data_IF_291424023112
#
_entry.id   IF_291424023112
#
_cell.length_a   1.000
_cell.length_b   1.000
_cell.length_c   1.000
_cell.angle_alpha   90.00
_cell.angle_beta   90.00
_cell.angle_gamma   90.00
#
_symmetry.space_group_name_H-M   'P 1'
#
loop_
_entity.id
_entity.type
_entity.pdbx_description
1 polymer ?
#
# COMPACT_ATOMS: atom_id res chain seq x y z
N UNK A 1 36.26 -13.02 3.86
CA UNK A 1 34.82 -12.94 4.16
C UNK A 1 34.10 -11.95 5.11
N UNK A 2 34.48 -12.08 6.59
CA UNK A 2 33.52 -11.29 7.18
C UNK A 2 33.39 -9.78 6.66
N UNK A 3 33.54 -9.12 5.71
CA UNK A 3 33.43 -7.90 5.47
C UNK A 3 32.59 -8.01 4.26
N UNK A 4 32.39 -9.42 3.39
CA UNK A 4 31.89 -9.55 2.36
C UNK A 4 30.53 -9.79 2.62
N UNK A 5 30.01 -10.52 4.06
CA UNK A 5 28.71 -10.97 4.82
C UNK A 5 28.03 -9.88 5.49
N UNK A 6 29.20 -8.71 5.61
CA UNK A 6 28.77 -6.95 6.48
C UNK A 6 28.33 -6.70 5.22
N UNK A 7 28.21 -6.03 4.08
CA UNK A 7 27.57 -5.42 2.99
C UNK A 7 27.10 -6.42 1.66
N UNK A 8 26.60 -7.65 2.19
CA UNK A 8 25.45 -8.97 1.79
C UNK A 8 24.31 -8.05 3.01
N UNK A 9 24.64 -8.08 4.32
CA UNK A 9 23.29 -7.21 5.15
C UNK A 9 22.81 -6.20 4.96
N UNK A 10 24.05 -4.96 4.84
CA UNK A 10 23.65 -3.90 4.64
C UNK A 10 22.67 -3.26 3.31
N UNK A 11 22.98 -4.09 2.40
CA UNK A 11 22.56 -4.25 0.83
C UNK A 11 21.02 -4.80 1.16
N UNK A 12 20.67 -6.09 1.64
CA UNK A 12 19.28 -6.55 2.25
C UNK A 12 18.50 -5.94 2.70
N UNK A 13 19.07 -5.14 4.02
CA UNK A 13 18.26 -4.30 5.02
C UNK A 13 18.20 -2.62 3.85
N UNK A 14 18.84 -2.43 3.21
CA UNK A 14 18.51 -1.42 2.24
C UNK A 14 17.31 -1.37 1.38
N UNK A 15 17.26 -2.66 0.78
CA UNK A 15 16.39 -3.40 0.43
C UNK A 15 15.01 -3.70 0.68
N UNK A 16 14.67 -4.19 1.70
CA UNK A 16 13.57 -4.12 2.82
C UNK A 16 13.32 -2.96 3.16
N UNK A 17 14.03 -1.99 3.22
CA UNK A 17 13.82 -0.15 3.59
C UNK A 17 13.06 -0.04 2.30
N UNK A 18 13.54 -0.30 1.15
CA UNK A 18 12.82 0.48 -0.32
C UNK A 18 11.44 -0.25 -0.18
N UNK A 19 11.21 -1.40 -0.12
CA UNK A 19 10.09 -2.16 -0.15
C UNK A 19 8.91 -1.63 1.04
N UNK A 20 9.47 -1.11 2.16
CA UNK A 20 8.75 -0.69 2.75
C UNK A 20 8.47 0.61 2.57
N UNK A 21 9.23 1.16 1.99
CA UNK A 21 8.83 2.53 1.55
C UNK A 21 8.25 2.35 0.41
N UNK A 22 7.90 1.96 -0.59
CA UNK A 22 6.80 1.72 -2.11
C UNK A 22 6.37 1.44 -1.56
N UNK A 23 6.00 0.32 -0.45
CA UNK A 23 4.42 -0.16 0.03
C UNK A 23 4.01 0.61 0.46
N UNK A 24 4.20 1.57 1.72
CA UNK A 24 3.67 2.75 2.41
C UNK A 24 3.27 3.94 1.50
N UNK A 25 3.84 4.25 0.07
CA UNK A 25 3.61 4.78 -0.72
C UNK A 25 2.68 4.56 -1.40
N UNK A 26 2.62 3.58 -1.93
CA UNK A 26 0.81 2.92 -2.65
C UNK A 26 0.13 2.56 -1.66
N UNK A 27 0.40 2.30 -0.27
CA UNK A 27 -1.22 2.85 0.71
C UNK A 27 -1.50 4.16 0.68
N UNK A 28 -1.00 5.29 0.76
CA UNK A 28 -1.27 6.31 0.62
C UNK A 28 -2.09 6.97 -0.34
N UNK A 29 -1.45 6.39 -1.63
CA UNK A 29 -2.02 6.90 -3.01
C UNK A 29 -3.98 5.86 -3.08
N UNK A 30 -3.53 4.73 -2.60
CA UNK A 30 -5.19 4.14 -2.31
C UNK A 30 -6.21 4.43 -1.31
N UNK A 31 -5.28 5.15 -0.05
CA UNK A 31 -6.20 5.41 0.58
C UNK A 31 -6.50 7.07 0.20
N UNK A 32 -6.06 7.98 -0.64
CA UNK A 32 -6.06 8.93 -1.70
C UNK A 32 -7.20 8.75 -2.37
N UNK A 33 -7.61 7.84 -3.38
CA UNK A 33 -8.29 7.50 -4.65
C UNK A 33 -9.56 7.31 -4.11
N UNK A 34 -9.38 6.22 -2.78
CA UNK A 34 -11.07 5.93 -2.34
C UNK A 34 -11.41 7.29 -1.66
N UNK A 35 -10.73 8.13 -0.99
CA UNK A 35 -11.34 9.31 -0.55
C UNK A 35 -11.57 10.17 -1.43
N UNK A 36 -10.91 10.00 -3.12
CA UNK A 36 -11.76 11.00 -3.99
C UNK A 36 -12.96 9.96 -4.96
N UNK A 37 -13.30 9.29 -4.64
CA UNK A 37 -14.89 8.82 -5.37
C UNK A 37 -14.34 7.28 -5.44
N UNK A 38 -12.97 6.80 -5.98
CA UNK A 38 -12.60 5.40 -6.68
C UNK A 38 -12.98 4.30 -5.97
N UNK A 39 -13.83 3.37 -6.67
CA UNK A 39 -14.51 2.46 -6.00
C UNK A 39 -13.12 0.81 -6.41
N UNK A 40 -13.36 0.09 -5.49
CA UNK A 40 -12.35 -1.22 -6.01
C UNK A 40 -12.24 -1.84 -7.43
N UNK A 41 -13.17 -1.96 -7.88
CA UNK A 41 -12.99 -2.20 -9.59
C UNK A 41 -12.23 -1.52 -9.98
N UNK A 42 -12.51 0.14 -9.94
CA UNK A 42 -11.37 1.01 -10.64
C UNK A 42 -9.95 1.12 -10.23
N UNK A 43 -9.88 0.55 -8.87
CA UNK A 43 -8.90 0.93 -8.62
C UNK A 43 -7.78 -0.75 -8.98
N UNK A 44 -8.70 -1.68 -9.02
CA UNK A 44 -8.26 -3.18 -9.41
C UNK A 44 -8.25 -2.68 -10.75
N UNK A 45 -8.61 -2.36 -11.64
CA UNK A 45 -8.08 -2.20 -13.18
C UNK A 45 -6.86 -1.91 -13.31
N UNK A 46 -6.73 -0.38 -12.75
CA UNK A 46 -5.39 0.47 -12.80
C UNK A 46 -4.34 -0.16 -12.43
N UNK A 47 -4.60 -1.17 -11.44
CA UNK A 47 -3.32 -2.26 -10.76
C UNK A 47 -3.32 -3.40 -11.64
N UNK A 48 -4.19 -3.55 -12.37
CA UNK A 48 -3.61 -4.99 -13.00
C UNK A 48 -4.32 -6.30 -12.71
N UNK A 49 -5.28 -5.95 -11.19
CA UNK A 49 -5.50 -6.81 -10.39
C UNK A 49 -6.66 -7.46 -10.13
N UNK A 50 -6.78 -8.21 -9.23
CA UNK A 50 -8.72 -8.69 -9.05
C UNK A 50 -9.36 -7.55 -7.93
N UNK A 51 -10.37 -7.54 -7.93
CA UNK A 51 -11.18 -6.40 -7.08
C UNK A 51 -11.22 -6.83 -5.38
N UNK A 52 -11.21 -8.31 -5.50
CA UNK A 52 -10.28 -8.95 -4.18
C UNK A 52 -8.88 -8.96 -3.78
N UNK A 53 -8.11 -8.52 -4.50
CA UNK A 53 -7.37 -8.19 -3.88
C UNK A 53 -6.90 -6.96 -3.52
N UNK A 54 -7.27 -5.93 -4.22
CA UNK A 54 -7.74 -4.69 -3.60
C UNK A 54 -8.31 -4.81 -2.44
N UNK A 55 -9.82 -5.24 -2.04
CA UNK A 55 -10.25 -5.68 -0.98
C UNK A 55 -9.53 -6.25 0.44
N UNK A 56 -8.30 -6.93 -0.01
CA UNK A 56 -7.10 -7.22 0.92
C UNK A 56 -6.50 -6.75 1.40
N UNK A 57 -5.58 -5.20 0.60
CA UNK A 57 -4.76 -4.56 0.28
C UNK A 57 -5.67 -3.18 1.46
N UNK A 58 -6.78 -2.86 1.46
CA UNK A 58 -7.33 -1.90 1.92
C UNK A 58 -8.27 -2.75 2.56
N UNK A 59 -9.13 -2.71 3.90
CA UNK A 59 -9.95 -2.64 4.49
C UNK A 59 -10.78 -1.87 3.90
N UNK A 60 -11.99 -2.05 3.35
CA UNK A 60 -12.73 -0.64 2.46
C UNK A 60 -13.61 0.02 3.73
N UNK A 61 -13.92 -0.99 4.53
CA UNK A 61 -14.72 -0.80 6.02
C UNK A 61 -14.32 0.61 6.42
N UNK A 62 -12.78 0.47 7.24
CA UNK A 62 -12.25 1.49 7.38
C UNK A 62 -12.15 2.81 7.20
N UNK A 63 -11.84 2.63 4.95
CA UNK A 63 -12.18 3.61 4.62
C UNK A 63 -13.29 4.42 4.31
N UNK A 64 -14.55 4.09 4.15
CA UNK A 64 -15.61 4.45 4.25
C UNK A 64 -16.12 5.03 5.35
N UNK A 65 -15.78 4.26 6.17
CA UNK A 65 -15.62 5.64 7.64
C UNK A 65 -14.75 6.64 7.56
N UNK A 66 -13.95 7.37 6.42
CA UNK A 66 -12.92 8.36 6.66
C UNK A 66 -13.49 9.10 4.96
N UNK A 67 -14.95 8.40 4.57
CA UNK A 67 -15.82 9.09 3.32
C UNK A 67 -16.64 9.65 3.75
N UNK A 68 -17.49 9.41 5.15
CA UNK A 68 -18.87 9.57 5.71
C UNK A 68 -17.97 10.91 6.45
N UNK A 69 -17.04 11.11 7.14
CA UNK A 69 -16.86 12.10 7.54
C UNK A 69 -17.86 12.45 8.89
N UNK A 70 -17.67 11.59 9.87
CA UNK A 70 -18.63 11.22 11.01
C UNK A 70 -18.12 12.51 12.02
N UNK A 71 -17.92 13.68 11.89
CA UNK A 71 -18.65 14.32 12.98
C UNK A 71 -18.84 13.82 14.41
N UNK A 72 -17.89 13.61 15.51
CA UNK A 72 -18.87 13.42 16.79
C UNK A 72 -19.55 14.95 17.12
#
# INVERSE_FOLDING_TARGET
>A
MLILREKEAMVNNQDDKMLREVESIKKLLLLLLVKLGADSDEIAMALGVDSSGVRKMISMRKVEKLRLGESD
#
